data_IF_314137595104
#
_entry.id   IF_314137595104
#
_cell.length_a   1.000
_cell.length_b   1.000
_cell.length_c   1.000
_cell.angle_alpha   90.00
_cell.angle_beta   90.00
_cell.angle_gamma   90.00
#
_symmetry.space_group_name_H-M   'P 1'
#
loop_
_entity.id
_entity.type
_entity.pdbx_description
1 polymer ?
#
# COMPACT_ATOMS: atom_id res chain seq x y z
N UNK A 1 10.68 45.99 -3.51
CA UNK A 1 9.31 44.82 -3.66
C UNK A 1 10.14 43.44 -3.53
N UNK A 2 9.58 42.65 -1.76
CA UNK A 2 9.63 41.49 -2.16
C UNK A 2 8.93 40.43 -3.26
N UNK A 3 9.66 39.35 -3.98
CA UNK A 3 8.96 38.43 -4.82
C UNK A 3 8.38 38.05 -3.64
N UNK A 4 7.15 37.48 -3.74
CA UNK A 4 6.24 36.28 -3.01
C UNK A 4 7.33 35.15 -3.32
N UNK A 5 7.55 34.45 -2.18
CA UNK A 5 7.97 33.20 -2.53
C UNK A 5 7.36 32.27 -3.34
N UNK A 6 7.98 31.97 -4.15
CA UNK A 6 7.46 30.62 -5.21
C UNK A 6 6.92 29.53 -4.25
N UNK A 7 5.53 29.02 -3.94
CA UNK A 7 4.81 27.96 -3.70
C UNK A 7 5.85 26.99 -4.10
N UNK A 8 6.85 26.23 -3.37
CA UNK A 8 7.16 24.63 -4.52
C UNK A 8 5.81 23.59 -4.69
N UNK A 9 5.55 24.06 -6.05
CA UNK A 9 4.56 22.64 -6.81
C UNK A 9 4.76 21.41 -5.32
N UNK A 10 3.42 21.30 -4.73
CA UNK A 10 3.86 19.81 -4.54
C UNK A 10 4.50 19.17 -5.21
N UNK A 11 5.67 18.36 -4.90
CA UNK A 11 6.57 17.61 -5.30
C UNK A 11 5.33 16.36 -5.94
N UNK A 12 5.51 15.86 -7.14
CA UNK A 12 4.58 14.56 -7.84
C UNK A 12 5.77 13.64 -7.49
N UNK A 13 5.34 13.59 -5.73
CA UNK A 13 6.26 12.27 -5.18
C UNK A 13 6.05 10.94 -5.35
N UNK A 14 6.56 9.98 -5.21
CA UNK A 14 6.14 8.54 -5.60
C UNK A 14 4.95 8.63 -4.73
N UNK A 15 4.11 7.97 -5.84
CA UNK A 15 2.80 8.03 -5.63
C UNK A 15 1.95 8.73 -5.00
N UNK A 16 1.90 9.83 -5.54
CA UNK A 16 0.96 10.80 -5.60
C UNK A 16 0.24 10.53 -6.71
N UNK A 17 -0.39 9.58 -7.27
CA UNK A 17 -1.99 9.39 -8.43
C UNK A 17 -2.06 8.02 -7.52
N UNK A 18 -3.49 7.92 -8.13
CA UNK A 18 -4.30 6.50 -7.62
C UNK A 18 -3.39 5.36 -8.91
N UNK A 19 -3.25 6.18 -9.82
CA UNK A 19 -2.53 4.82 -10.81
C UNK A 19 -1.25 4.44 -10.82
N UNK A 20 -0.63 5.59 -10.04
CA UNK A 20 0.80 4.80 -9.45
C UNK A 20 0.36 4.03 -8.63
N UNK A 21 -0.32 3.03 -8.21
CA UNK A 21 -0.42 1.96 -7.17
C UNK A 21 -1.35 0.81 -7.91
N UNK A 22 -2.56 1.25 -8.97
CA UNK A 22 -3.21 0.28 -9.57
C UNK A 22 -3.05 0.33 -10.95
N UNK A 23 -2.74 1.41 -11.59
CA UNK A 23 -2.14 1.33 -13.16
C UNK A 23 -3.42 2.14 -13.52
N UNK A 24 -2.47 2.68 -15.21
CA UNK A 24 -3.57 3.82 -15.85
C UNK A 24 -5.07 3.09 -16.26
N UNK A 25 -3.82 2.50 -17.58
CA UNK A 25 -4.32 1.99 -18.78
C UNK A 25 -4.92 0.65 -18.52
N UNK A 26 -4.20 -0.12 -17.90
CA UNK A 26 -3.96 -1.68 -17.38
C UNK A 26 -4.08 -1.72 -15.85
N UNK A 27 -4.73 -3.18 -15.18
CA UNK A 27 -4.88 -3.55 -14.02
C UNK A 27 -3.13 -3.92 -13.73
N UNK A 28 -2.63 -2.10 -12.85
CA UNK A 28 -0.92 -3.49 -12.48
C UNK A 28 -0.95 -4.41 -11.61
N UNK A 29 0.41 -4.98 -11.60
CA UNK A 29 0.53 -6.65 -10.92
C UNK A 29 0.36 -6.12 -9.18
N UNK A 30 -0.22 -7.30 -8.51
CA UNK A 30 -0.18 -7.30 -7.16
C UNK A 30 0.79 -6.98 -6.52
N UNK A 31 0.83 -6.27 -5.58
CA UNK A 31 2.17 -6.16 -4.68
C UNK A 31 1.88 -7.61 -3.95
N UNK A 32 3.34 -8.48 -3.41
CA UNK A 32 3.56 -9.21 -2.71
C UNK A 32 4.49 -9.27 -1.80
N UNK A 33 4.49 -10.13 -0.51
CA UNK A 33 5.53 -9.56 0.42
C UNK A 33 4.87 -10.38 1.41
N UNK A 34 5.35 -10.40 2.87
CA UNK A 34 5.75 -11.02 4.20
C UNK A 34 4.87 -10.30 5.50
N UNK A 35 4.12 -10.88 6.10
CA UNK A 35 4.23 -10.41 7.74
C UNK A 35 4.34 -11.31 8.37
N UNK A 36 5.21 -10.86 9.26
CA UNK A 36 5.78 -11.67 10.71
C UNK A 36 4.88 -11.60 11.73
N UNK A 37 4.33 -12.42 11.90
CA UNK A 37 3.46 -12.11 13.13
C UNK A 37 4.48 -13.57 14.16
N UNK A 38 4.04 -13.18 16.05
CA UNK A 38 4.63 -14.02 17.06
C UNK A 38 5.17 -15.29 16.87
N UNK A 39 4.33 -16.00 15.92
CA UNK A 39 4.35 -17.66 15.91
C UNK A 39 4.68 -17.70 14.23
N UNK A 40 4.71 -16.95 13.50
CA UNK A 40 4.64 -17.60 11.57
C UNK A 40 4.90 -16.27 10.98
N UNK A 41 5.39 -16.62 9.66
CA UNK A 41 5.60 -16.03 8.40
C UNK A 41 4.25 -15.89 7.52
N UNK A 42 3.27 -14.73 7.31
CA UNK A 42 2.14 -15.23 6.93
C UNK A 42 2.25 -14.36 5.16
N UNK A 43 1.78 -14.80 4.13
CA UNK A 43 2.22 -14.09 3.08
C UNK A 43 0.99 -13.35 2.85
N UNK A 44 1.64 -12.00 2.88
CA UNK A 44 0.41 -10.79 2.22
C UNK A 44 0.27 -10.05 1.25
N UNK A 45 -0.82 -10.40 0.40
CA UNK A 45 -1.08 -9.61 -1.24
C UNK A 45 -2.00 -8.90 -1.70
N UNK A 46 -1.71 -7.36 -1.90
CA UNK A 46 -2.55 -6.10 -2.12
C UNK A 46 -2.35 -6.44 -3.73
N UNK A 47 -4.00 -6.84 -4.09
CA UNK A 47 -4.08 -6.61 -5.33
C UNK A 47 -4.91 -5.85 -5.85
N UNK A 48 -4.62 -4.82 -6.74
CA UNK A 48 -5.49 -3.91 -7.14
C UNK A 48 -6.54 -4.70 -8.64
N UNK A 49 -7.82 -4.11 -7.94
CA UNK A 49 -8.88 -4.72 -8.66
C UNK A 49 -9.75 -4.32 -10.12
N UNK A 50 -9.14 -3.01 -10.53
CA UNK A 50 -8.97 -2.19 -11.57
C UNK A 50 -7.62 -0.85 -11.85
N UNK A 51 -7.74 -0.80 -13.25
CA UNK A 51 -6.67 0.19 -13.76
C UNK A 51 -7.84 1.54 -13.56
N UNK A 52 -6.96 2.63 -12.72
CA UNK A 52 -7.44 4.09 -12.17
C UNK A 52 -8.42 3.92 -11.03
N UNK A 53 -8.74 2.55 -10.76
CA UNK A 53 -9.36 1.91 -9.56
C UNK A 53 -9.20 2.16 -8.14
N UNK A 54 -9.82 2.66 -6.79
CA UNK A 54 -9.15 2.80 -5.78
C UNK A 54 -9.85 1.48 -4.98
N UNK A 55 -10.18 0.66 -5.76
CA UNK A 55 -10.43 -0.63 -4.81
C UNK A 55 -9.52 -1.45 -4.99
N UNK A 56 -8.88 -1.91 -3.91
CA UNK A 56 -7.92 -3.05 -3.56
C UNK A 56 -8.58 -4.37 -2.98
N UNK A 57 -8.14 -5.59 -3.87
CA UNK A 57 -8.37 -6.84 -2.68
C UNK A 57 -6.86 -6.73 -1.73
N UNK A 58 -7.20 -7.40 -0.47
CA UNK A 58 -5.86 -7.88 0.31
C UNK A 58 -5.94 -8.69 0.75
N UNK A 59 -4.78 -9.65 0.85
CA UNK A 59 -4.77 -11.16 1.82
C UNK A 59 -4.18 -11.85 2.47
N UNK A 60 -4.31 -12.47 3.62
CA UNK A 60 -2.90 -12.48 4.14
C UNK A 60 -3.17 -14.08 4.19
N UNK A 61 -2.34 -15.06 4.26
CA UNK A 61 -2.39 -16.41 3.89
C UNK A 61 -1.30 -16.94 4.84
N UNK A 62 -1.87 -18.01 5.98
CA UNK A 62 -0.71 -18.55 6.91
C UNK A 62 -0.28 -19.64 6.30
N UNK A 63 1.03 -19.97 6.92
CA UNK A 63 2.39 -20.75 5.33
C UNK A 63 1.40 -22.30 5.45
N UNK A 64 0.39 -23.06 6.33
CA UNK A 64 0.07 -24.37 6.01
C UNK A 64 -1.66 -24.05 5.97
N UNK A 65 -2.03 -22.85 5.13
CA UNK A 65 -3.43 -22.63 4.99
C UNK A 65 -3.46 -22.56 3.29
N UNK A 66 -4.31 -23.21 2.28
CA UNK A 66 -4.87 -22.90 1.30
C UNK A 66 -5.77 -21.34 1.01
N UNK A 67 -6.40 -21.60 2.56
CA UNK A 67 -7.55 -20.46 2.13
C UNK A 67 -6.91 -19.12 3.03
N UNK A 68 -6.95 -18.09 2.46
CA UNK A 68 -6.68 -16.71 2.66
C UNK A 68 -7.64 -15.90 3.31
N UNK A 69 -7.36 -15.35 4.33
CA UNK A 69 -8.19 -13.96 4.74
C UNK A 69 -8.31 -12.96 3.94
N UNK A 70 -9.48 -12.41 3.13
CA UNK A 70 -9.40 -11.09 2.61
C UNK A 70 -9.89 -9.93 2.52
N UNK A 71 -9.70 -9.05 2.04
CA UNK A 71 -10.61 -8.08 2.14
C UNK A 71 -11.02 -7.15 0.86
N UNK A 72 -12.05 -6.48 0.30
CA UNK A 72 -11.69 -5.91 0.05
C UNK A 72 -12.62 -4.71 -0.04
N UNK A 73 -11.91 -3.59 -1.04
CA UNK A 73 -12.48 -2.19 -0.58
C UNK A 73 -11.28 -0.75 -1.02
N UNK A 74 -12.27 0.26 -1.05
CA UNK A 74 -11.32 1.35 -1.35
C UNK A 74 -10.34 1.97 -0.41
N UNK A 75 -9.38 2.21 -0.81
CA UNK A 75 -7.51 2.36 -0.52
C UNK A 75 -8.34 4.34 -0.46
N UNK A 76 -7.62 4.76 0.55
CA UNK A 76 -7.38 6.54 0.73
C UNK A 76 -6.24 6.76 0.44
N UNK A 77 -5.98 7.71 -0.41
CA UNK A 77 -4.96 8.56 -0.91
C UNK A 77 -4.17 9.47 0.20
N UNK A 78 -3.03 9.77 0.99
CA UNK A 78 -2.39 10.86 1.62
C UNK A 78 -1.19 10.93 1.14
N UNK A 79 -0.60 12.31 1.59
CA UNK A 79 0.71 13.21 0.95
C UNK A 79 1.09 13.12 2.45
N UNK A 80 2.75 12.55 2.58
CA UNK A 80 3.19 12.63 4.01
C UNK A 80 4.23 14.05 3.63
N UNK A 81 4.88 14.61 5.05
CA UNK A 81 5.52 15.50 5.15
C UNK A 81 6.43 15.69 4.27
N UNK A 82 7.54 15.00 3.14
CA UNK A 82 8.03 14.79 1.84
C UNK A 82 7.22 14.49 0.45
N UNK A 83 5.93 14.62 0.66
CA UNK A 83 5.17 15.06 -0.68
C UNK A 83 4.81 13.24 -1.30
N UNK A 84 5.59 12.12 -0.84
CA UNK A 84 5.11 11.04 -1.52
C UNK A 84 3.61 10.68 -0.44
N UNK A 85 3.01 10.06 -2.24
CA UNK A 85 1.62 9.17 -1.53
C UNK A 85 1.60 8.00 -0.62
N UNK A 86 0.98 8.32 0.43
CA UNK A 86 0.93 7.00 1.30
C UNK A 86 -0.70 6.42 1.24
N UNK A 87 -0.95 5.07 1.68
CA UNK A 87 -2.20 4.78 1.32
C UNK A 87 -2.73 3.79 2.28
N UNK A 88 -4.14 4.11 2.85
CA UNK A 88 -4.69 3.05 3.49
C UNK A 88 -6.03 2.42 3.25
N UNK A 89 -6.06 1.17 3.54
CA UNK A 89 -7.07 -0.15 2.61
C UNK A 89 -7.73 -1.42 3.88
N UNK A 90 -8.20 -1.46 3.86
CA UNK A 90 -8.89 -2.40 4.42
C UNK A 90 -8.53 -3.83 4.25
N UNK A 91 -8.10 -4.76 5.43
CA UNK A 91 -7.61 -6.43 5.91
C UNK A 91 -9.12 -6.44 6.51
N UNK A 92 -8.73 -8.12 6.31
CA UNK A 92 -9.97 -8.96 6.49
C UNK A 92 -10.62 -8.67 7.92
N UNK A 93 -9.69 -8.44 9.06
CA UNK A 93 -10.43 -7.91 10.36
C UNK A 93 -9.60 -6.19 10.84
N UNK A 94 -9.19 -5.40 9.79
CA UNK A 94 -8.56 -3.97 10.77
C UNK A 94 -8.13 -3.14 9.48
N UNK A 95 -7.52 -2.14 9.43
CA UNK A 95 -6.98 -0.88 8.15
C UNK A 95 -5.21 -1.90 8.06
N UNK A 96 -4.83 -1.11 6.93
CA UNK A 96 -3.63 -1.47 6.74
C UNK A 96 -2.98 0.23 6.18
N UNK A 97 -1.75 0.55 6.84
CA UNK A 97 -1.08 1.45 6.75
C UNK A 97 0.13 1.42 6.18
N UNK A 98 -0.01 2.18 5.16
CA UNK A 98 1.62 2.83 4.45
C UNK A 98 2.07 3.91 5.07
N UNK A 99 3.10 3.23 5.14
CA UNK A 99 4.04 4.55 6.10
C UNK A 99 5.04 5.29 5.21
N UNK A 100 5.45 4.30 4.11
CA UNK A 100 6.93 4.85 3.23
C UNK A 100 6.39 3.72 1.83
N UNK A 101 6.95 4.83 1.13
CA UNK A 101 6.69 4.02 -0.16
C UNK A 101 8.15 4.24 -1.17
N UNK A 102 8.26 3.01 -1.98
CA UNK A 102 9.56 3.74 -2.70
C UNK A 102 8.91 3.15 -4.40
N UNK A 103 9.26 4.21 -5.14
CA UNK A 103 9.05 3.93 -7.07
C UNK A 103 9.99 3.58 -7.88
N UNK A 104 9.59 2.75 -9.11
CA UNK A 104 10.58 2.33 -10.02
C UNK A 104 11.50 3.40 -10.30
N UNK A 105 12.49 3.26 -10.81
CA UNK A 105 13.51 4.66 -11.18
C UNK A 105 13.39 5.26 -11.44
N UNK A 106 12.94 6.40 -11.28
CA UNK A 106 13.18 7.85 -11.51
C UNK A 106 11.32 8.39 -12.15
N UNK A 107 10.44 7.19 -11.53
CA UNK A 107 8.72 7.35 -11.83
C UNK A 107 7.92 7.47 -10.56
N UNK A 108 7.06 8.02 -10.97
CA UNK A 108 5.99 8.08 -9.48
C UNK A 108 5.55 6.18 -9.22
N UNK A 109 5.63 5.64 -10.31
CA UNK A 109 5.16 4.32 -10.11
C UNK A 109 5.47 3.80 -8.92
N UNK A 110 4.84 3.32 -7.70
CA UNK A 110 5.16 2.80 -6.45
C UNK A 110 5.53 1.59 -6.71
N UNK A 111 6.36 0.76 -6.48
CA UNK A 111 7.09 -0.84 -6.42
C UNK A 111 7.34 -1.47 -5.26
N UNK A 112 6.97 -0.77 -3.88
CA UNK A 112 7.31 -1.10 -2.73
C UNK A 112 6.61 -0.47 -2.17
N UNK A 113 5.24 -0.75 -0.83
CA UNK A 113 4.62 -0.44 0.60
C UNK A 113 5.71 -0.93 0.97
N UNK A 114 5.76 0.11 2.34
CA UNK A 114 6.56 -0.40 3.61
C UNK A 114 5.05 0.18 4.51
N UNK A 115 4.84 -0.61 5.66
CA UNK A 115 3.69 0.22 6.47
C UNK A 115 3.27 -0.88 7.31
N UNK A 116 2.24 -0.91 8.49
CA UNK A 116 1.41 -1.76 9.16
C UNK A 116 0.43 -2.39 8.88
N UNK A 117 0.01 -3.29 9.45
CA UNK A 117 -1.53 -3.92 9.30
C UNK A 117 -2.04 -4.21 10.69
N UNK A 118 -3.07 -4.14 10.85
CA UNK A 118 -3.90 -5.01 12.04
C UNK A 118 -4.22 -5.96 11.63
N UNK A 119 -3.38 -6.84 12.60
CA UNK A 119 -3.85 -8.69 12.35
C UNK A 119 -5.04 -9.07 13.51
N UNK A 120 -6.13 -9.38 13.27
CA UNK A 120 -7.46 -10.06 14.41
C UNK A 120 -6.68 -11.03 15.40
N UNK A 121 -5.95 -11.78 14.64
CA UNK A 121 -5.33 -13.02 15.94
C UNK A 121 -4.06 -12.22 16.67
N UNK A 122 -3.89 -11.24 16.22
CA UNK A 122 -3.07 -10.62 17.55
C UNK A 122 -3.53 -9.99 18.69
N UNK A 123 -4.74 -9.67 18.78
CA UNK A 123 -4.76 -8.96 19.93
C UNK A 123 -5.51 -7.63 19.47
N UNK A 124 -5.88 -7.42 18.15
CA UNK A 124 -5.73 -5.88 17.65
C UNK A 124 -4.13 -5.16 17.70
N UNK A 125 -3.18 -6.22 17.15
CA UNK A 125 -2.22 -5.26 17.39
C UNK A 125 -1.51 -5.38 15.91
N UNK A 126 -0.73 -4.12 15.69
CA UNK A 126 -0.50 -3.85 13.89
C UNK A 126 1.11 -4.24 13.79
N UNK A 127 1.20 -5.32 12.92
CA UNK A 127 2.58 -5.82 13.11
C UNK A 127 2.89 -5.17 11.15
N UNK A 128 4.10 -4.87 11.21
CA UNK A 128 4.91 -4.55 10.13
C UNK A 128 4.75 -5.40 8.83
N UNK A 129 4.50 -4.73 7.39
CA UNK A 129 4.43 -5.62 6.55
C UNK A 129 5.67 -4.73 5.78
N UNK A 130 6.19 -5.93 4.57
CA UNK A 130 6.68 -5.19 3.62
C UNK A 130 6.09 -5.98 2.30
N UNK A 131 5.29 -5.36 1.07
CA UNK A 131 5.21 -5.63 0.14
C UNK A 131 5.89 -5.41 -1.15
N UNK A 132 6.20 -5.77 -2.26
CA UNK A 132 6.94 -5.23 -3.61
C UNK A 132 6.35 -6.38 -4.82
N UNK A 133 6.70 -5.02 -5.79
CA UNK A 133 5.89 -5.70 -7.59
C UNK A 133 7.02 -6.23 -8.04
N UNK A 134 7.25 -6.55 -9.19
CA UNK A 134 8.44 -6.47 -9.92
C UNK A 134 8.02 -5.41 -11.14
#
# INVERSE_FOLDING_TARGET
MTAPAAHAEPVYGCGSQVSDYVGGDAVDTAFTGTVEVAADSRVFTVTPLGAGSVVMESSITAPNSTVGRRAVGAFTLRANAAGKGLIDFPVYAGKAYVTDVVCGGGGTRVTKMIGSVDVADEGGKSVDFTVERA
#
